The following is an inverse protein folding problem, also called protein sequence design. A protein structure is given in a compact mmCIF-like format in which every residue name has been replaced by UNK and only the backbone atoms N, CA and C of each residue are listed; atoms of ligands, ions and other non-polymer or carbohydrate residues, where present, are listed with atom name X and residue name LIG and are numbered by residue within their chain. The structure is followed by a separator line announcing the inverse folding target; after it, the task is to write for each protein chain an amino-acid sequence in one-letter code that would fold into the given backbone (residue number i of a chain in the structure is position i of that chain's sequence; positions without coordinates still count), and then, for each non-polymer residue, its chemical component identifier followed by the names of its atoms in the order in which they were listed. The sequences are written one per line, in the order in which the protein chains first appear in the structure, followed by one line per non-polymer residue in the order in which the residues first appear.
data_IF_317671500511
#
_entry.id   IF_317671500511
#
_cell.length_a   1.000
_cell.length_b   1.000
_cell.length_c   1.000
_cell.angle_alpha   90.00
_cell.angle_beta   90.00
_cell.angle_gamma   90.00
#
_symmetry.space_group_name_H-M   'P 1'
#
loop_
_entity.id
_entity.type
_entity.pdbx_description
1 polymer ?
#
# COMPACT_ATOMS: atom_id res chain seq x y z
N UNK A 1 -9.06 -7.96 12.36
CA UNK A 1 -9.68 -6.82 12.29
C UNK A 1 -10.15 -6.20 10.66
N UNK A 2 -10.82 -5.50 10.34
CA UNK A 2 -10.55 -5.83 8.83
C UNK A 2 -9.66 -4.11 8.32
N UNK A 3 -8.48 -4.38 8.66
CA UNK A 3 -7.82 -3.14 8.44
C UNK A 3 -6.43 -3.12 7.64
N UNK A 4 -6.17 -2.20 6.78
CA UNK A 4 -5.41 -1.91 5.65
C UNK A 4 -4.10 -1.16 6.58
N UNK A 5 -2.99 -1.54 6.73
CA UNK A 5 -2.12 -1.32 6.66
C UNK A 5 -0.81 -0.50 5.69
N UNK A 6 -0.95 0.50 5.41
CA UNK A 6 -0.01 1.41 4.42
C UNK A 6 1.18 1.57 4.91
N UNK A 7 2.35 1.35 4.60
CA UNK A 7 3.77 2.12 4.79
C UNK A 7 3.88 2.62 3.35
N UNK A 8 4.79 3.61 3.59
CA UNK A 8 5.43 4.59 2.65
C UNK A 8 6.79 4.72 2.73
N UNK A 9 7.45 4.36 1.60
CA UNK A 9 8.95 4.70 1.42
C UNK A 9 9.63 5.13 0.11
N UNK A 10 10.83 6.12 0.54
CA UNK A 10 11.29 6.81 -0.89
C UNK A 10 12.56 5.86 -1.29
N UNK A 11 12.96 4.83 -0.92
CA UNK A 11 14.06 4.13 -1.07
C UNK A 11 14.19 2.74 -0.81
N UNK A 12 14.74 1.73 -1.11
CA UNK A 12 15.08 0.45 -1.01
C UNK A 12 16.58 0.43 -0.03
N UNK A 13 16.55 -0.18 0.94
CA UNK A 13 17.65 -0.93 1.48
C UNK A 13 19.10 -1.51 0.35
N UNK A 14 20.14 -0.94 0.53
CA UNK A 14 21.43 -1.36 -0.30
C UNK A 14 22.47 -2.14 0.37
N UNK A 15 22.55 -3.42 -0.49
CA UNK A 15 23.72 -4.19 0.42
C UNK A 15 25.12 -3.70 0.69
N UNK A 16 25.90 -4.28 1.10
CA UNK A 16 27.57 -3.60 1.49
C UNK A 16 28.31 -2.92 0.25
N UNK A 17 28.13 -3.64 -1.24
CA UNK A 17 28.53 -3.05 -2.61
C UNK A 17 27.49 -2.17 -3.02
N UNK A 18 26.64 -1.33 -2.04
CA UNK A 18 25.30 -0.35 -2.91
C UNK A 18 25.03 -0.98 -3.91
N UNK A 19 24.13 -2.05 -3.67
CA UNK A 19 23.10 -2.59 -4.98
C UNK A 19 21.97 -2.87 -4.14
N UNK A 20 20.75 -2.41 -4.69
CA UNK A 20 19.58 -2.45 -4.38
C UNK A 20 19.09 -3.85 -3.52
N UNK A 21 18.50 -3.67 -2.46
CA UNK A 21 18.06 -5.13 -2.30
C UNK A 21 16.04 -4.97 -2.46
N UNK A 22 15.94 -6.48 -2.34
CA UNK A 22 14.45 -6.32 -1.81
C UNK A 22 13.51 -5.97 -0.40
N UNK A 23 13.78 -5.22 0.36
CA UNK A 23 13.62 -4.54 1.67
C UNK A 23 13.93 -2.98 1.44
N UNK A 24 12.82 -2.72 2.46
CA UNK A 24 12.75 -1.22 2.90
C UNK A 24 13.57 -0.62 3.24
N UNK A 25 13.96 0.89 2.86
CA UNK A 25 14.82 1.52 4.04
C UNK A 25 14.57 2.24 5.34
N UNK A 26 14.47 1.96 6.33
CA UNK A 26 13.81 2.95 7.64
C UNK A 26 14.85 4.41 7.91
N UNK A 27 14.09 5.30 8.04
CA UNK A 27 12.84 5.62 8.20
C UNK A 27 11.77 5.76 7.42
N UNK A 28 10.60 5.38 7.60
CA UNK A 28 9.18 5.30 6.97
C UNK A 28 8.87 6.75 6.32
N UNK A 29 8.70 7.60 4.96
CA UNK A 29 8.26 8.65 4.96
C UNK A 29 6.63 9.06 5.51
N UNK A 30 5.81 7.98 5.63
CA UNK A 30 4.77 8.34 6.19
C UNK A 30 3.60 6.36 6.67
N UNK A 31 3.07 6.50 7.67
CA UNK A 31 2.10 5.26 7.78
C UNK A 31 0.58 5.58 8.01
N UNK A 32 0.07 5.12 7.10
CA UNK A 32 -1.35 5.02 7.34
C UNK A 32 -2.25 3.96 7.23
N UNK A 33 -3.43 3.99 8.14
CA UNK A 33 -3.92 2.82 8.33
C UNK A 33 -6.01 3.68 8.26
N UNK A 34 -6.21 2.27 7.50
CA UNK A 34 -7.90 3.00 7.71
C UNK A 34 -8.38 1.29 7.85
N UNK A 35 -9.64 0.87 8.18
CA UNK A 35 -10.36 -0.04 8.00
C UNK A 35 -10.99 -0.47 7.03
N UNK A 36 -10.92 -1.68 6.22
CA UNK A 36 -11.50 -1.96 5.39
C UNK A 36 -13.45 -2.10 5.38
N UNK A 37 -13.73 -2.14 4.05
CA UNK A 37 -15.34 -2.22 4.04
C UNK A 37 -15.71 -2.80 3.19
N UNK A 38 -17.29 -3.25 3.11
CA UNK A 38 -18.22 -3.94 2.01
C UNK A 38 -17.95 -2.68 0.71
N UNK A 39 -17.68 -1.59 0.78
CA UNK A 39 -17.38 -0.62 -0.22
C UNK A 39 -16.42 -0.04 -0.02
N UNK A 40 -16.01 0.14 -1.33
CA UNK A 40 -14.71 1.10 -1.69
C UNK A 40 -14.08 2.16 -1.03
N UNK A 41 -14.99 2.65 -0.12
CA UNK A 41 -15.59 4.38 -0.39
C UNK A 41 -13.98 4.84 1.01
N UNK A 42 -13.54 3.83 1.84
CA UNK A 42 -12.27 3.78 2.56
C UNK A 42 -11.18 3.55 1.49
N UNK A 43 -10.01 5.29 1.64
CA UNK A 43 -8.72 5.10 0.69
C UNK A 43 -7.97 6.11 1.70
N UNK A 44 -6.80 5.60 1.51
CA UNK A 44 -5.89 6.38 1.98
C UNK A 44 -5.73 8.05 1.85
N UNK A 45 -4.67 9.01 2.81
CA UNK A 45 -4.80 10.10 2.43
C UNK A 45 -3.67 10.13 0.82
N UNK A 46 -3.37 10.68 -0.17
CA UNK A 46 -2.55 11.10 -1.08
C UNK A 46 -0.92 10.54 -0.28
N UNK A 47 -0.57 9.95 -0.96
CA UNK A 47 0.52 9.37 -0.90
C UNK A 47 1.93 10.86 -0.44
N UNK A 48 3.02 10.67 0.47
CA UNK A 48 3.74 11.77 0.29
C UNK A 48 4.66 11.82 -0.80
N UNK A 49 5.03 12.82 -1.51
CA UNK A 49 5.81 13.58 -2.95
C UNK A 49 7.19 12.56 -3.21
N UNK A 50 7.56 11.82 -2.22
CA UNK A 50 8.78 11.25 -2.26
C UNK A 50 8.35 10.00 -2.51
N UNK A 51 7.05 9.38 -1.95
CA UNK A 51 6.73 8.20 -1.98
C UNK A 51 7.41 7.21 -3.02
N UNK A 52 7.87 6.40 -3.06
CA UNK A 52 8.03 5.45 -4.64
C UNK A 52 7.57 4.26 -4.45
N UNK A 53 7.62 3.53 -3.52
CA UNK A 53 6.48 2.48 -3.21
C UNK A 53 6.12 2.34 -1.78
N UNK A 54 5.00 1.61 -1.80
CA UNK A 54 4.59 1.32 -0.43
C UNK A 54 4.55 -0.54 -0.35
N UNK A 55 4.73 -0.74 1.56
CA UNK A 55 4.09 -1.78 2.13
C UNK A 55 2.93 -1.70 2.13
N UNK A 56 2.29 -3.25 1.71
CA UNK A 56 0.92 -3.42 2.12
C UNK A 56 0.55 -4.29 3.18
N UNK A 57 0.10 -4.21 4.10
CA UNK A 57 -0.31 -5.48 5.14
C UNK A 57 -1.34 -5.80 5.52
N UNK A 58 -2.41 -6.64 5.37
CA UNK A 58 -3.73 -6.65 5.62
C UNK A 58 -4.09 -7.73 6.16
N UNK A 59 -4.69 -7.43 7.27
CA UNK A 59 -5.12 -8.57 8.44
C UNK A 59 -7.01 -9.68 8.03
N UNK A 60 -7.15 -9.33 6.91
CA UNK A 60 -8.22 -9.41 5.85
C UNK A 60 -8.44 -9.59 4.68
N UNK A 61 -9.00 -10.91 4.23
CA UNK A 61 -9.19 -11.32 2.79
C UNK A 61 -10.12 -9.56 1.78
N UNK A 62 -9.02 -9.51 1.13
CA UNK A 62 -9.64 -7.77 0.58
C UNK A 62 -9.09 -7.31 -0.92
N UNK A 63 -9.72 -6.77 -1.92
CA UNK A 63 -8.95 -5.89 -3.31
C UNK A 63 -9.17 -5.09 -2.86
N UNK A 64 -7.52 -5.30 -3.29
CA UNK A 64 -6.77 -2.94 -3.66
C UNK A 64 -6.86 -2.31 -5.06
N UNK A 65 -6.78 -1.35 -4.84
CA UNK A 65 -6.95 -0.58 -5.96
C UNK A 65 -5.69 1.03 -5.56
N UNK A 66 -4.89 0.96 -6.59
CA UNK A 66 -3.97 2.46 -6.70
C UNK A 66 -4.24 3.36 -7.96
N UNK A 67 -4.15 4.70 -7.39
CA UNK A 67 -4.66 5.71 -8.28
C UNK A 67 -5.03 7.17 -7.58
N UNK A 68 -5.47 8.35 -8.00
CA UNK A 68 -5.43 9.50 -7.20
C UNK A 68 -6.59 9.43 -7.02
N UNK A 69 -7.71 9.10 -7.48
CA UNK A 69 -9.26 8.75 -7.04
C UNK A 69 -9.60 6.94 -7.65
N UNK A 70 -8.78 6.11 -6.64
CA UNK A 70 -9.26 4.49 -6.64
C UNK A 70 -10.58 4.23 -6.18
N UNK A 71 -10.42 3.31 -7.12
CA UNK A 71 -11.79 2.36 -6.94
C UNK A 71 -11.64 0.81 -6.74
N UNK A 72 -11.44 0.39 -5.41
CA UNK A 72 -11.09 -0.91 -5.33
C UNK A 72 -12.94 -2.02 -5.80
N UNK A 73 -12.47 -2.80 -6.59
CA UNK A 73 -13.86 -3.54 -6.64
C UNK A 73 -13.38 -5.28 -6.53
N UNK A 74 -14.50 -5.89 -6.24
CA UNK A 74 -13.99 -7.53 -5.66
C UNK A 74 -13.34 -8.29 -6.77
N UNK A 75 -12.87 -7.77 -8.04
CA UNK A 75 -12.41 -8.27 -9.08
C UNK A 75 -11.11 -7.60 -9.38
N UNK A 76 -10.23 -7.03 -8.75
CA UNK A 76 -9.19 -6.31 -8.36
C UNK A 76 -8.46 -7.28 -7.68
N UNK A 77 -7.27 -6.78 -7.88
CA UNK A 77 -6.09 -7.42 -6.56
C UNK A 77 -6.16 -7.78 -5.43
N UNK A 78 -6.35 -8.60 -5.51
CA UNK A 78 -6.89 -9.83 -4.21
C UNK A 78 -5.91 -10.05 -3.45
N UNK A 79 -5.52 -9.38 -2.11
CA UNK A 79 -5.03 -10.03 -0.95
C UNK A 79 -5.42 -11.11 -0.23
N UNK A 80 -4.58 -12.13 0.72
CA UNK A 80 -5.49 -12.88 1.34
C UNK A 80 -4.83 -12.54 2.81
N UNK A 81 -5.37 -12.62 3.59
CA UNK A 81 -5.52 -12.25 5.05
C UNK A 81 -4.36 -12.42 5.48
N UNK A 82 -3.66 -11.84 6.76
CA UNK A 82 -2.56 -11.79 7.27
C UNK A 82 -0.98 -11.88 6.14
N UNK A 83 -1.16 -11.58 4.81
CA UNK A 83 -0.59 -11.22 3.77
C UNK A 83 0.33 -9.56 3.84
N UNK A 84 1.73 -9.42 3.36
CA UNK A 84 2.46 -8.38 2.87
C UNK A 84 2.95 -8.34 1.72
N UNK A 85 2.99 -7.13 0.91
CA UNK A 85 2.95 -7.32 -0.36
C UNK A 85 3.52 -5.74 -0.24
N UNK A 86 4.68 -5.46 -1.51
CA UNK A 86 5.36 -4.49 -1.50
C UNK A 86 5.26 -4.03 -3.31
N UNK A 87 4.81 -2.52 -3.67
CA UNK A 87 3.94 -2.46 -4.19
C UNK A 87 4.58 -0.85 -4.75
N UNK A 88 5.63 -0.80 -6.24
CA UNK A 88 6.03 0.53 -6.62
C UNK A 88 4.85 1.52 -7.25
N UNK A 89 5.01 2.96 -6.57
CA UNK A 89 4.67 3.64 -7.04
C UNK A 89 4.89 5.14 -7.83
N UNK A 90 4.17 5.43 -9.04
CA UNK A 90 4.73 6.60 -9.50
C UNK A 90 4.94 8.12 -8.45
N UNK A 91 6.23 8.13 -7.88
CA UNK A 91 6.26 9.57 -7.06
C UNK A 91 5.87 10.86 -7.46
N UNK A 92 5.45 11.01 -6.45
CA UNK A 92 4.43 12.80 -6.86
C UNK A 92 3.61 13.01 -7.56
N UNK A 93 2.54 12.00 -7.48
CA UNK A 93 1.22 12.14 -8.12
C UNK A 93 0.30 11.90 -7.61
N UNK A 94 0.24 12.17 -6.14
CA UNK A 94 -0.75 12.35 -5.16
C UNK A 94 -1.59 10.64 -5.28
N UNK A 95 -1.04 9.64 -5.37
CA UNK A 95 -1.75 8.19 -5.34
C UNK A 95 -2.20 8.02 -4.27
N UNK A 96 -2.91 7.14 -4.03
CA UNK A 96 -4.15 6.55 -2.78
C UNK A 96 -3.81 5.27 -2.75
N UNK A 97 -4.47 4.81 -1.96
CA UNK A 97 -5.24 3.08 -1.98
C UNK A 97 -6.51 2.90 -1.42
N UNK A 98 -7.53 2.40 -2.28
CA UNK A 98 -8.71 1.77 -1.75
C UNK A 98 -8.45 0.35 -1.59
N UNK A 99 -9.33 -0.12 -0.42
CA UNK A 99 -9.97 -1.58 -0.34
C UNK A 99 -11.06 -1.91 -0.24
N UNK A 100 -11.18 -2.67 -0.21
CA UNK A 100 -13.04 -3.56 -0.25
C UNK A 100 -12.55 -5.04 -0.21
N UNK A 101 -13.76 -5.43 0.68
CA UNK A 101 -13.84 -7.06 1.53
C UNK A 101 -13.50 -7.75 0.38
N UNK A 102 -13.04 -9.07 0.65
CA UNK A 102 -13.34 -9.56 -0.41
C UNK A 102 -13.41 -11.34 0.45
N UNK A 103 -13.97 -12.26 -0.22
CA UNK A 103 -13.66 -13.78 -0.27
C UNK A 103 -12.93 -14.70 -0.88
#
# INVERSE_FOLDING_TARGET
MSVLYVTEYASQGLDSRNSPMVIALEPTLAEQIFTISGSSTAVTNPFQSGTTYVRIHTDTICSIAFGTAPVATTSMKRMAANTTEYFAVPPNKGYKVAAITNT
#
